data_IF_366697892305
#
_entry.id   IF_366697892305
#
_cell.length_a   1.000
_cell.length_b   1.000
_cell.length_c   1.000
_cell.angle_alpha   90.00
_cell.angle_beta   90.00
_cell.angle_gamma   90.00
#
_symmetry.space_group_name_H-M   'P 1'
#
loop_
_entity.id
_entity.type
_entity.pdbx_description
1 polymer ?
#
# COMPACT_ATOMS: atom_id res chain seq x y z
N UNK A 1 -9.28 36.39 -1.59
CA UNK A 1 -9.30 35.47 -2.51
C UNK A 1 -7.83 34.94 -1.96
N UNK A 2 -6.72 35.62 -1.60
CA UNK A 2 -5.20 34.68 -0.88
C UNK A 2 -5.14 34.05 0.31
N UNK A 3 -6.41 34.26 1.35
CA UNK A 3 -7.06 33.50 2.61
C UNK A 3 -6.93 32.25 2.34
N UNK A 4 -8.18 32.21 1.31
CA UNK A 4 -8.65 31.07 1.46
C UNK A 4 -7.47 29.70 0.50
N UNK A 5 -6.68 30.17 -0.34
CA UNK A 5 -6.01 29.63 -1.02
C UNK A 5 -5.00 29.19 0.28
N UNK A 6 -4.43 29.71 1.22
CA UNK A 6 -4.16 29.32 2.02
C UNK A 6 -4.07 28.47 2.83
N UNK A 7 -5.49 28.29 3.20
CA UNK A 7 -6.28 27.37 4.12
C UNK A 7 -6.75 26.14 3.12
N UNK A 8 -6.54 26.33 1.83
CA UNK A 8 -6.76 24.89 0.89
C UNK A 8 -5.59 24.19 1.22
N UNK A 9 -3.95 25.09 0.56
CA UNK A 9 -3.08 24.71 0.83
C UNK A 9 -2.86 23.60 2.21
N UNK A 10 -2.28 24.48 3.34
CA UNK A 10 -2.39 24.01 4.33
C UNK A 10 -3.86 22.88 4.70
N UNK A 11 -5.30 22.59 4.04
CA UNK A 11 -5.67 21.76 4.23
C UNK A 11 -5.47 20.39 3.40
N UNK A 12 -5.01 20.71 2.56
CA UNK A 12 -4.01 19.76 1.58
C UNK A 12 -2.85 19.00 2.51
N UNK A 13 -2.06 20.06 2.83
CA UNK A 13 -1.00 19.32 3.38
C UNK A 13 -1.35 18.82 4.77
N UNK A 14 -2.31 18.55 5.59
CA UNK A 14 -2.27 18.15 6.36
C UNK A 14 -3.45 17.57 6.15
N UNK A 15 -3.86 16.46 5.07
CA UNK A 15 -5.26 15.54 4.46
C UNK A 15 -3.74 14.72 3.91
N UNK A 16 -2.38 15.42 3.14
CA UNK A 16 -1.09 14.81 2.76
C UNK A 16 -0.53 13.84 3.75
N UNK A 17 -0.67 14.55 5.08
CA UNK A 17 0.04 13.86 6.36
C UNK A 17 -0.36 12.78 6.91
N UNK A 18 -2.46 12.89 6.57
CA UNK A 18 -2.86 11.97 7.01
C UNK A 18 -2.94 10.46 6.29
N UNK A 19 -2.32 10.55 4.82
CA UNK A 19 -2.19 9.32 3.70
C UNK A 19 -1.00 8.48 3.92
N UNK A 20 -0.28 8.86 5.05
CA UNK A 20 1.29 8.11 5.01
C UNK A 20 0.40 6.80 5.90
N UNK A 21 -0.43 5.45 5.31
CA UNK A 21 -0.73 4.68 5.51
C UNK A 21 -0.11 3.92 5.90
N UNK A 22 1.94 3.83 5.29
CA UNK A 22 2.99 3.18 5.88
C UNK A 22 3.06 2.94 7.01
N UNK A 23 2.62 3.65 7.36
CA UNK A 23 2.49 3.52 9.73
C UNK A 23 1.11 2.62 9.96
N UNK A 24 0.43 2.32 9.01
CA UNK A 24 -0.98 1.84 9.65
C UNK A 24 -1.13 0.24 9.54
N UNK A 25 0.02 -0.95 8.81
CA UNK A 25 0.06 -2.03 9.33
C UNK A 25 1.88 -1.94 9.47
N UNK A 26 2.24 -3.50 10.05
CA UNK A 26 3.70 -4.09 9.99
C UNK A 26 4.27 -4.30 8.99
N UNK A 27 5.62 -4.08 9.09
CA UNK A 27 5.95 -4.62 7.92
C UNK A 27 6.06 -6.52 8.01
N UNK A 28 6.30 -7.33 7.01
CA UNK A 28 6.49 -9.08 7.21
C UNK A 28 7.50 -8.81 6.70
N UNK A 29 8.76 -8.33 6.44
CA UNK A 29 9.86 -8.35 6.06
C UNK A 29 10.84 -9.30 7.11
N UNK A 30 11.48 -10.31 7.02
CA UNK A 30 12.38 -10.84 7.55
C UNK A 30 14.03 -10.01 7.76
N UNK A 31 15.15 -9.67 8.91
CA UNK A 31 16.13 -9.37 8.55
C UNK A 31 16.98 -9.71 7.19
N UNK A 32 16.38 -10.97 7.17
CA UNK A 32 17.06 -12.04 6.17
C UNK A 32 16.43 -11.47 5.03
N UNK A 33 15.39 -11.08 4.56
CA UNK A 33 14.59 -10.95 3.44
C UNK A 33 14.75 -9.13 3.34
N UNK A 34 15.14 -8.10 4.26
CA UNK A 34 15.85 -6.75 3.95
C UNK A 34 16.84 -6.98 3.38
N UNK A 35 17.90 -7.77 4.21
CA UNK A 35 19.78 -8.19 3.59
C UNK A 35 19.40 -8.45 2.15
N UNK A 36 18.48 -9.48 2.09
CA UNK A 36 18.50 -9.78 0.20
C UNK A 36 18.13 -8.65 -0.55
N UNK A 37 17.53 -8.03 -0.37
CA UNK A 37 16.65 -6.83 -0.75
C UNK A 37 17.70 -5.42 -0.56
N UNK A 38 19.26 -5.19 0.44
CA UNK A 38 19.80 -4.58 0.13
C UNK A 38 21.00 -4.44 -0.55
N UNK A 39 21.32 -6.36 -0.38
CA UNK A 39 22.51 -6.58 -1.82
C UNK A 39 21.70 -6.91 -3.14
N UNK A 40 20.95 -6.70 -3.46
CA UNK A 40 20.42 -6.42 -4.75
C UNK A 40 20.15 -5.06 -5.77
N UNK A 41 20.18 -4.28 -4.60
CA UNK A 41 20.54 -2.67 -5.06
C UNK A 41 21.54 -2.43 -4.65
N UNK A 42 22.47 -2.80 -4.04
CA UNK A 42 23.84 -2.65 -3.39
C UNK A 42 24.77 -3.64 -3.43
N UNK A 43 24.96 -4.68 -4.72
CA UNK A 43 26.15 -5.91 -4.80
C UNK A 43 27.27 -5.38 -4.06
N UNK A 44 28.01 -4.16 -4.61
CA UNK A 44 29.21 -3.85 -4.63
C UNK A 44 29.38 -3.24 -6.08
N UNK A 45 30.97 -3.81 -6.30
CA UNK A 45 31.44 -3.27 -7.69
C UNK A 45 31.24 -4.22 -8.58
N UNK A 46 30.74 -3.67 -10.29
CA UNK A 46 30.84 -4.74 -11.18
C UNK A 46 32.11 -3.60 -12.09
N UNK A 47 31.81 -4.80 -13.24
CA UNK A 47 33.08 -5.22 -14.47
C UNK A 47 32.08 -4.32 -15.47
N UNK A 48 32.72 -2.98 -15.42
CA UNK A 48 33.26 -2.55 -17.37
C UNK A 48 33.99 -3.09 -18.06
N UNK A 49 33.71 -2.93 -19.30
CA UNK A 49 34.85 -3.21 -19.90
C UNK A 49 35.32 -1.79 -20.82
N UNK A 50 36.04 -1.09 -20.44
CA UNK A 50 36.69 -0.03 -20.89
C UNK A 50 38.14 0.39 -21.76
N UNK A 51 37.90 0.39 -23.05
CA UNK A 51 38.97 0.13 -23.91
C UNK A 51 39.69 -1.22 -23.92
N UNK A 52 38.51 -1.96 -24.11
CA UNK A 52 38.93 -3.41 -23.83
C UNK A 52 39.82 -4.09 -22.66
N UNK A 53 39.85 -3.39 -21.72
CA UNK A 53 40.57 -3.95 -20.07
C UNK A 53 39.06 -3.99 -19.66
N UNK A 54 39.00 -5.01 -18.35
CA UNK A 54 38.08 -5.54 -17.71
C UNK A 54 38.39 -4.16 -16.12
N UNK A 55 37.46 -3.41 -16.33
CA UNK A 55 37.69 -2.36 -14.96
C UNK A 55 36.63 -2.88 -13.82
N UNK A 56 37.06 -2.94 -12.85
CA UNK A 56 35.85 -2.71 -11.52
C UNK A 56 35.42 -1.30 -11.47
N UNK A 57 34.11 -0.99 -11.63
CA UNK A 57 33.62 0.28 -11.20
C UNK A 57 32.82 -0.10 -10.29
N UNK A 58 32.60 1.11 -9.82
CA UNK A 58 30.81 1.02 -8.65
C UNK A 58 29.70 1.14 -9.05
N UNK A 59 28.84 -0.17 -9.05
CA UNK A 59 27.09 0.14 -9.31
C UNK A 59 26.66 1.05 -9.42
N UNK A 60 25.42 1.31 -10.13
CA UNK A 60 24.80 2.30 -10.29
C UNK A 60 24.55 2.73 -9.38
N UNK A 61 23.87 2.23 -8.14
CA UNK A 61 23.46 2.60 -6.92
C UNK A 61 24.37 3.25 -6.12
N UNK A 62 25.89 2.59 -5.77
CA UNK A 62 26.90 3.05 -5.48
C UNK A 62 27.88 4.32 -5.90
N UNK A 63 27.68 4.05 -7.09
CA UNK A 63 28.19 5.45 -7.85
C UNK A 63 27.45 6.68 -7.51
N UNK A 64 25.91 6.75 -8.11
CA UNK A 64 25.02 7.98 -7.30
C UNK A 64 25.49 8.33 -5.37
N UNK A 65 25.37 6.83 -5.25
CA UNK A 65 25.70 7.42 -3.25
C UNK A 65 27.22 7.91 -2.75
N UNK A 66 28.03 7.61 -3.79
CA UNK A 66 29.59 8.49 -3.72
C UNK A 66 29.35 10.10 -4.28
N UNK A 67 28.69 10.18 -5.49
CA UNK A 67 28.64 11.60 -6.20
C UNK A 67 27.66 12.24 -4.86
N UNK A 68 26.49 11.94 -4.42
CA UNK A 68 25.35 12.99 -3.55
C UNK A 68 26.54 12.65 -2.80
N UNK A 69 27.41 11.52 -1.25
CA UNK A 69 28.31 12.35 -0.58
C UNK A 69 29.19 13.02 -1.20
N UNK A 70 30.05 12.82 -1.65
CA UNK A 70 31.33 13.90 -2.32
C UNK A 70 30.31 15.31 -2.83
N UNK A 71 29.29 15.85 -3.18
CA UNK A 71 28.49 16.76 -3.40
C UNK A 71 28.10 17.69 -1.81
N UNK A 72 28.24 16.73 -0.68
CA UNK A 72 27.58 17.36 0.63
C UNK A 72 29.41 17.23 1.41
N UNK A 73 30.88 17.53 1.10
CA UNK A 73 31.49 17.22 1.52
C UNK A 73 31.83 16.08 2.56
N UNK A 74 31.37 14.80 2.18
CA UNK A 74 31.59 13.66 3.39
C UNK A 74 33.30 13.58 2.53
N UNK A 75 33.70 12.61 3.34
CA UNK A 75 35.24 11.70 2.88
C UNK A 75 34.88 10.41 2.24
N UNK A 76 34.82 10.33 1.31
CA UNK A 76 34.63 8.62 0.68
C UNK A 76 35.54 8.12 0.74
N UNK A 77 35.22 6.54 0.68
CA UNK A 77 36.40 5.69 0.87
C UNK A 77 36.36 5.56 -0.83
N UNK A 78 37.88 4.72 -0.52
CA UNK A 78 38.77 4.26 -1.75
C UNK A 78 38.06 3.24 -2.92
N UNK A 79 38.81 3.01 -4.17
CA UNK A 79 38.19 2.11 -4.74
C UNK A 79 38.63 0.59 -4.26
N UNK A 80 40.02 0.69 -3.17
CA UNK A 80 40.68 -0.29 -3.18
C UNK A 80 39.35 -0.95 -1.48
N UNK A 81 39.05 0.08 -1.09
CA UNK A 81 38.47 -0.25 -0.06
C UNK A 81 37.50 -1.29 -0.61
N UNK A 82 36.18 -0.69 -1.15
CA UNK A 82 35.56 -1.74 -2.63
C UNK A 82 36.14 -2.89 -3.11
N UNK A 83 37.19 -2.92 -3.65
CA UNK A 83 37.84 -4.57 -3.74
C UNK A 83 37.81 -4.75 -2.32
N UNK A 84 38.42 -4.97 -1.57
CA UNK A 84 38.91 -5.72 -0.36
C UNK A 84 37.41 -6.13 0.09
N UNK A 85 36.82 -5.20 0.26
CA UNK A 85 34.94 -5.34 0.73
C UNK A 85 34.15 -6.62 -0.03
N UNK A 86 34.79 -6.81 -1.29
CA UNK A 86 33.82 -7.33 -2.20
C UNK A 86 34.65 -8.55 -2.00
N UNK A 87 35.99 -8.95 -1.79
CA UNK A 87 36.35 -9.94 -1.75
C UNK A 87 36.03 -10.86 0.11
N UNK A 88 35.91 -9.70 0.97
CA UNK A 88 35.21 -10.39 2.28
C UNK A 88 33.70 -11.73 2.16
N UNK A 89 32.79 -10.00 1.33
CA UNK A 89 31.75 -11.03 0.81
C UNK A 89 31.68 -11.62 0.61
N UNK A 90 32.39 -12.30 -1.16
CA UNK A 90 33.00 -13.34 -1.92
C UNK A 90 33.07 -14.28 -0.67
N UNK A 91 34.38 -14.41 0.07
CA UNK A 91 35.27 -15.32 0.69
C UNK A 91 34.04 -15.72 1.82
N UNK A 92 33.40 -14.90 2.32
CA UNK A 92 32.50 -15.45 3.77
C UNK A 92 30.90 -16.24 3.20
N UNK A 93 30.94 -15.60 1.56
CA UNK A 93 29.72 -16.12 0.97
C UNK A 93 29.90 -17.91 0.78
N UNK A 94 30.89 -18.31 0.09
CA UNK A 94 31.73 -19.25 -0.20
C UNK A 94 31.64 -20.53 1.05
N UNK A 95 32.12 -19.29 1.94
CA UNK A 95 32.21 -20.54 3.41
C UNK A 95 31.22 -20.93 4.19
N UNK A 96 29.95 -20.28 3.70
CA UNK A 96 28.22 -20.35 4.19
C UNK A 96 27.95 -21.60 2.75
N UNK A 97 28.45 -21.65 1.98
CA UNK A 97 27.79 -21.96 0.45
C UNK A 97 27.75 -23.44 0.70
N UNK A 98 26.81 -23.97 0.57
CA UNK A 98 26.63 -25.71 0.65
C UNK A 98 26.99 -26.40 -0.99
N UNK A 99 28.26 -26.63 -1.42
CA UNK A 99 28.57 -27.03 -2.75
C UNK A 99 28.33 -28.10 -3.17
N UNK A 100 27.20 -28.16 -3.02
CA UNK A 100 26.47 -30.19 -3.67
C UNK A 100 26.90 -30.58 -4.93
N UNK A 101 27.02 -29.34 -5.54
CA UNK A 101 26.86 -29.98 -6.92
C UNK A 101 28.31 -30.03 -7.55
N UNK A 102 28.91 -29.10 -6.68
CA UNK A 102 30.94 -29.50 -7.06
C UNK A 102 31.20 -28.07 -8.06
N UNK A 103 30.35 -27.17 -8.15
CA UNK A 103 31.10 -25.83 -8.18
C UNK A 103 32.68 -25.54 -8.31
N UNK A 104 32.93 -25.17 -9.19
CA UNK A 104 34.14 -24.43 -8.99
C UNK A 104 34.13 -22.97 -9.89
N UNK A 105 35.33 -22.23 -9.51
CA UNK A 105 35.77 -20.45 -9.95
C UNK A 105 34.48 -19.89 -9.99
N UNK A 106 34.27 -19.29 -11.33
CA UNK A 106 33.16 -18.15 -11.57
C UNK A 106 32.03 -18.82 -11.49
N UNK A 107 31.62 -19.67 -11.58
CA UNK A 107 30.38 -20.19 -11.22
C UNK A 107 30.44 -20.59 -9.71
N UNK A 108 30.91 -21.38 -8.67
CA UNK A 108 30.77 -21.10 -7.57
C UNK A 108 30.95 -20.05 -7.21
N UNK A 109 31.75 -18.67 -7.33
CA UNK A 109 31.11 -17.39 -7.15
C UNK A 109 30.17 -16.75 -7.06
N UNK A 110 29.58 -17.10 -8.31
CA UNK A 110 28.52 -16.88 -8.97
C UNK A 110 26.77 -17.11 -8.21
N UNK A 111 27.09 -18.33 -8.03
CA UNK A 111 25.94 -19.29 -7.11
C UNK A 111 26.29 -18.95 -5.64
N UNK A 112 27.73 -19.05 -4.94
CA UNK A 112 27.64 -18.83 -3.41
C UNK A 112 27.06 -17.42 -3.48
N UNK A 113 27.68 -15.97 -4.28
CA UNK A 113 26.92 -14.55 -3.72
C UNK A 113 25.34 -14.43 -3.86
N UNK A 114 25.26 -15.09 -5.41
CA UNK A 114 23.71 -15.00 -5.13
C UNK A 114 22.99 -15.80 -3.89
N UNK A 115 23.13 -16.97 -3.06
CA UNK A 115 22.91 -17.28 -2.06
C UNK A 115 23.25 -16.65 -0.91
N UNK A 116 23.93 -16.31 -0.22
CA UNK A 116 24.82 -16.00 0.83
C UNK A 116 25.15 -14.25 0.39
N UNK A 117 25.16 -13.63 -0.72
CA UNK A 117 26.00 -12.01 -0.77
C UNK A 117 24.85 -11.44 0.36
N UNK A 118 23.94 -11.40 0.75
CA UNK A 118 23.28 -10.94 1.54
C UNK A 118 23.74 -10.81 2.77
N UNK A 119 24.58 -11.42 3.35
CA UNK A 119 25.53 -11.68 4.55
C UNK A 119 25.96 -10.33 4.86
N UNK A 120 26.90 -9.79 3.42
CA UNK A 120 26.98 -8.52 3.13
C UNK A 120 25.93 -7.53 4.55
N UNK A 121 25.28 -7.60 4.52
CA UNK A 121 24.45 -6.68 5.54
C UNK A 121 24.05 -7.62 6.62
N UNK A 122 23.63 -8.52 6.79
CA UNK A 122 23.18 -9.50 7.74
C UNK A 122 24.36 -10.36 8.89
N UNK A 123 24.07 -10.33 9.93
CA UNK A 123 25.27 -10.51 10.72
C UNK A 123 25.04 -10.69 12.29
N UNK A 124 25.25 -11.34 13.24
CA UNK A 124 25.34 -11.55 14.52
C UNK A 124 26.16 -10.96 15.71
N UNK A 125 26.08 -9.93 16.71
CA UNK A 125 27.04 -9.56 17.83
C UNK A 125 27.75 -10.92 18.19
N UNK A 126 28.90 -10.54 17.42
CA UNK A 126 30.17 -11.54 18.39
C UNK A 126 29.73 -12.97 17.82
N UNK A 127 29.86 -12.91 16.66
CA UNK A 127 29.75 -14.85 16.30
C UNK A 127 30.38 -14.80 15.02
N UNK A 128 30.80 -15.96 14.65
CA UNK A 128 32.30 -16.54 13.11
C UNK A 128 31.00 -17.10 12.49
N UNK A 129 29.69 -17.37 13.42
CA UNK A 129 27.96 -18.11 12.39
C UNK A 129 27.31 -18.05 13.44
N UNK A 130 25.82 -17.56 13.10
CA UNK A 130 24.33 -17.22 13.59
C UNK A 130 23.68 -17.79 12.29
N UNK A 131 22.65 -18.15 12.57
CA UNK A 131 21.79 -18.30 11.46
C UNK A 131 20.03 -18.26 12.09
N UNK A 132 19.06 -17.35 11.89
CA UNK A 132 17.85 -17.40 11.84
C UNK A 132 17.14 -16.84 13.26
N UNK A 133 18.06 -16.74 14.28
CA UNK A 133 17.05 -16.33 15.42
C UNK A 133 17.56 -15.17 16.04
N UNK A 134 18.39 -14.09 15.33
CA UNK A 134 18.64 -12.83 15.80
C UNK A 134 20.21 -11.96 15.35
N UNK A 135 19.25 -11.91 14.01
CA UNK A 135 20.87 -11.61 13.22
C UNK A 135 20.20 -10.05 12.90
N UNK A 136 21.44 -8.76 13.36
CA UNK A 136 20.94 -7.66 13.21
C UNK A 136 21.64 -7.34 11.79
N UNK A 137 21.11 -5.91 11.00
CA UNK A 137 21.49 -5.47 10.19
C UNK A 137 22.79 -4.60 9.85
N UNK A 138 23.73 -4.46 9.32
CA UNK A 138 25.19 -3.66 8.83
C UNK A 138 25.94 -4.27 10.07
N UNK A 139 25.69 -5.41 10.74
CA UNK A 139 26.91 -5.82 11.36
C UNK A 139 27.70 -6.35 11.05
N UNK A 140 28.27 -7.02 9.72
CA UNK A 140 29.20 -7.60 8.91
C UNK A 140 30.11 -6.50 8.69
N UNK A 141 29.19 -5.56 7.52
CA UNK A 141 29.64 -4.66 6.69
C UNK A 141 30.34 -3.91 7.99
N UNK A 142 29.88 -3.43 9.21
CA UNK A 142 30.28 -2.47 10.21
C UNK A 142 31.62 -3.14 10.29
N UNK A 143 31.78 -4.73 10.95
CA UNK A 143 33.04 -5.39 11.07
C UNK A 143 33.72 -5.62 10.08
N UNK A 144 33.83 -5.59 8.93
CA UNK A 144 34.71 -5.71 7.78
C UNK A 144 35.27 -3.98 7.56
N UNK A 145 34.61 -3.17 8.05
CA UNK A 145 34.93 -1.51 7.58
C UNK A 145 35.74 -1.82 8.70
N UNK A 146 36.38 -1.77 9.48
CA UNK A 146 37.49 -1.97 10.51
C UNK A 146 38.18 -3.01 10.24
N UNK A 147 38.15 -3.90 9.96
CA UNK A 147 38.76 -4.73 9.45
C UNK A 147 39.79 -4.14 8.34
N UNK A 148 39.28 -4.15 7.62
CA UNK A 148 39.60 -3.22 6.17
C UNK A 148 40.60 -1.99 6.58
N UNK A 149 39.51 -1.46 7.62
CA UNK A 149 40.60 0.09 7.79
C UNK A 149 42.02 -0.26 8.97
N UNK A 150 41.95 -1.47 9.58
CA UNK A 150 43.43 -1.84 9.84
C UNK A 150 44.44 -2.59 8.72
N UNK A 151 43.74 -2.74 7.50
CA UNK A 151 44.99 -3.14 6.67
C UNK A 151 45.48 -1.79 5.84
N UNK A 152 44.40 -1.31 5.27
CA UNK A 152 44.81 -0.39 4.31
C UNK A 152 44.94 1.05 4.55
N UNK A 153 44.10 1.53 6.04
CA UNK A 153 44.07 2.97 6.44
C UNK A 153 42.76 3.19 7.16
N UNK A 154 42.46 3.78 8.11
CA UNK A 154 41.26 4.25 8.38
C UNK A 154 40.61 5.49 7.89
N UNK A 155 41.20 6.27 7.14
CA UNK A 155 41.46 6.98 6.38
C UNK A 155 40.69 6.23 4.67
N UNK A 156 40.98 5.50 3.93
CA UNK A 156 40.61 4.96 2.88
C UNK A 156 39.13 4.00 2.98
N UNK A 157 38.72 4.06 4.27
CA UNK A 157 37.51 3.34 4.85
C UNK A 157 36.09 4.29 5.42
N UNK A 158 34.97 4.01 5.20
CA UNK A 158 33.56 4.72 5.49
C UNK A 158 33.59 5.21 7.17
N UNK A 159 34.28 6.46 6.82
CA UNK A 159 34.21 7.52 8.23
C UNK A 159 32.50 7.49 8.98
N UNK A 160 32.01 7.38 10.17
CA UNK A 160 30.94 7.58 10.80
C UNK A 160 29.68 8.42 10.17
N UNK A 161 30.40 9.24 9.58
CA UNK A 161 29.11 10.37 8.51
C UNK A 161 28.95 10.10 7.07
N UNK A 162 29.78 9.40 6.65
CA UNK A 162 29.44 8.89 5.39
C UNK A 162 28.91 7.46 5.39
N UNK A 163 29.36 6.53 6.55
CA UNK A 163 28.42 5.34 6.65
C UNK A 163 27.01 5.49 7.79
N UNK A 164 26.66 6.45 7.94
CA UNK A 164 24.91 6.78 8.28
C UNK A 164 24.96 7.36 6.90
N UNK A 165 24.96 8.24 6.16
CA UNK A 165 24.78 8.48 5.04
C UNK A 165 24.70 7.03 4.18
N UNK A 166 25.42 6.69 3.69
CA UNK A 166 25.58 5.63 2.91
C UNK A 166 23.89 4.28 3.20
N UNK A 167 23.95 4.21 4.85
CA UNK A 167 22.95 3.38 5.36
C UNK A 167 22.01 3.72 4.79
N UNK A 168 21.14 5.14 5.15
CA UNK A 168 20.27 5.76 4.87
C UNK A 168 20.02 5.91 3.41
N UNK A 169 20.60 5.85 2.54
CA UNK A 169 20.57 6.22 0.88
C UNK A 169 20.33 4.64 0.41
N UNK A 170 21.10 3.64 0.54
CA UNK A 170 20.70 1.88 0.27
C UNK A 170 19.46 1.84 1.01
N UNK A 171 19.26 2.15 1.79
CA UNK A 171 17.48 1.61 2.71
C UNK A 171 16.73 2.45 2.28
N UNK A 172 16.67 3.84 1.89
CA UNK A 172 15.94 4.26 1.22
C UNK A 172 15.50 3.55 0.24
N UNK A 173 16.29 2.95 -0.60
CA UNK A 173 15.99 2.16 -1.94
C UNK A 173 15.00 1.45 -1.94
N UNK A 174 15.19 0.31 -0.41
CA UNK A 174 13.82 -0.70 -0.31
C UNK A 174 13.15 -0.73 0.87
N UNK A 175 13.09 0.54 1.23
CA UNK A 175 12.02 0.96 2.16
C UNK A 175 10.55 1.14 1.82
N UNK A 176 10.37 1.54 0.81
CA UNK A 176 9.30 1.63 -0.17
C UNK A 176 8.55 0.19 -0.29
N UNK A 177 9.89 -1.56 -0.54
CA UNK A 177 9.34 -2.78 -0.78
C UNK A 177 9.03 -2.87 0.75
N UNK A 178 7.73 -3.66 0.18
CA UNK A 178 6.84 -4.34 2.08
C UNK A 178 6.10 -5.67 1.10
N UNK A 179 6.66 -5.87 0.29
CA UNK A 179 6.02 -8.00 -0.06
C UNK A 179 7.15 -8.34 0.45
N UNK A 180 6.90 -8.86 1.39
CA UNK A 180 7.95 -10.21 2.00
C UNK A 180 6.60 -11.45 2.42
N UNK A 181 5.15 -11.45 2.48
CA UNK A 181 4.07 -12.15 2.99
C UNK A 181 4.37 -12.77 1.78
N UNK A 182 4.78 -14.06 2.00
CA UNK A 182 4.76 -15.48 1.21
C UNK A 182 4.34 -16.54 1.98
N UNK A 183 3.87 -17.91 1.15
CA UNK A 183 3.11 -18.84 1.67
C UNK A 183 4.33 -20.17 1.67
N UNK A 184 5.15 -20.08 0.46
CA UNK A 184 6.20 -20.65 0.39
C UNK A 184 7.77 -19.77 0.16
N UNK A 185 8.73 -20.69 0.43
CA UNK A 185 9.73 -20.23 0.54
C UNK A 185 10.24 -20.24 -0.86
N UNK A 186 10.98 -19.00 -1.62
CA UNK A 186 11.02 -18.78 -2.96
C UNK A 186 11.40 -17.49 -3.39
N UNK A 187 11.66 -16.74 -4.69
CA UNK A 187 12.30 -15.62 -5.13
C UNK A 187 10.95 -14.84 -5.92
N UNK A 188 10.97 -14.42 -5.24
CA UNK A 188 10.04 -12.53 -5.57
C UNK A 188 10.58 -11.44 -5.86
N UNK A 189 9.69 -10.78 -7.12
CA UNK A 189 9.86 -9.98 -7.62
C UNK A 189 9.86 -9.35 -8.98
N UNK A 190 10.24 -8.55 -9.73
CA UNK A 190 10.56 -8.30 -11.17
C UNK A 190 11.51 -9.37 -11.45
N UNK A 191 11.03 -9.52 -12.87
CA UNK A 191 12.28 -10.39 -13.14
C UNK A 191 14.00 -10.05 -13.16
N UNK A 192 14.03 -8.94 -13.33
CA UNK A 192 15.66 -8.90 -13.03
C UNK A 192 16.01 -8.22 -11.95
N UNK A 193 15.16 -7.96 -10.82
CA UNK A 193 15.27 -8.41 -9.66
C UNK A 193 14.27 -9.29 -8.68
N UNK A 194 14.45 -10.03 -8.99
CA UNK A 194 14.02 -10.60 -7.56
C UNK A 194 14.66 -11.45 -6.50
N UNK A 195 14.06 -11.50 -5.43
CA UNK A 195 14.74 -11.30 -4.35
C UNK A 195 14.36 -12.79 -3.41
N UNK A 196 14.95 -13.51 -2.76
CA UNK A 196 14.18 -14.90 -2.42
C UNK A 196 13.56 -14.03 -0.72
N UNK A 197 12.24 -14.88 -0.86
CA UNK A 197 11.90 -14.32 0.49
C UNK A 197 11.69 -15.11 1.23
N UNK A 198 11.46 -15.42 2.67
CA UNK A 198 11.37 -16.49 3.38
C UNK A 198 9.78 -16.77 3.83
N UNK A 199 8.98 -17.87 3.76
CA UNK A 199 7.44 -18.47 4.15
C UNK A 199 7.47 -17.66 5.46
N UNK A 200 6.15 -17.28 5.39
CA UNK A 200 5.36 -16.48 6.79
C UNK A 200 4.31 -17.18 7.41
N UNK A 201 4.59 -17.29 8.65
CA UNK A 201 3.39 -18.11 9.55
C UNK A 201 2.11 -17.91 9.75
N UNK A 202 1.07 -17.68 9.69
CA UNK A 202 -0.17 -16.96 10.28
C UNK A 202 0.41 -16.54 11.87
N UNK A 203 0.87 -17.78 12.23
CA UNK A 203 1.48 -17.45 14.30
C UNK A 203 2.12 -16.11 14.20
N UNK A 204 2.99 -15.86 13.13
CA UNK A 204 3.78 -14.85 13.24
C UNK A 204 3.33 -13.62 12.91
N UNK A 205 2.01 -13.72 12.18
CA UNK A 205 1.03 -12.41 12.13
C UNK A 205 0.68 -12.12 12.99
N UNK A 206 -0.05 -12.63 14.04
CA UNK A 206 -0.48 -12.47 15.62
C UNK A 206 0.32 -11.70 16.24
N UNK A 207 1.75 -12.10 15.82
CA UNK A 207 2.74 -11.32 16.87
C UNK A 207 2.99 -9.72 16.32
N UNK A 208 2.83 -9.44 14.97
CA UNK A 208 2.97 -8.02 14.50
C UNK A 208 1.30 -7.25 14.63
N UNK A 209 0.56 -7.90 14.96
CA UNK A 209 -0.95 -7.26 15.54
C UNK A 209 -1.42 -7.63 14.83
N UNK A 210 -2.90 -7.11 15.67
CA UNK A 210 -4.15 -8.14 15.53
C UNK A 210 -4.65 -8.16 14.11
N UNK A 211 -4.54 -6.86 13.61
CA UNK A 211 -5.45 -6.96 12.13
C UNK A 211 -4.27 -7.66 11.02
N UNK A 212 -3.17 -7.57 11.61
CA UNK A 212 -1.97 -8.24 10.48
C UNK A 212 -2.14 -9.90 10.72
N UNK A 213 -2.25 -10.32 12.14
CA UNK A 213 -3.47 -11.68 12.27
C UNK A 213 -4.33 -12.13 11.59
N UNK A 214 -5.58 -11.46 11.70
CA UNK A 214 -7.08 -11.22 11.50
C UNK A 214 -7.46 -11.15 9.75
N UNK A 215 -6.62 -10.45 8.94
CA UNK A 215 -7.10 -9.48 7.73
C UNK A 215 -5.85 -10.13 6.89
N UNK A 216 -4.62 -9.24 7.47
CA UNK A 216 -3.58 -8.75 6.47
C UNK A 216 -2.73 -10.09 6.27
N UNK A 217 -2.54 -11.29 6.94
CA UNK A 217 -2.41 -12.44 6.56
C UNK A 217 -3.19 -13.52 5.76
N UNK A 218 -4.67 -13.96 6.40
CA UNK A 218 -5.08 -14.68 5.33
C UNK A 218 -6.01 -14.21 4.16
N UNK A 219 -5.71 -12.61 4.26
CA UNK A 219 -5.92 -11.89 2.75
C UNK A 219 -4.94 -12.07 1.74
N UNK A 220 -3.59 -11.94 2.51
CA UNK A 220 -2.30 -11.95 1.57
C UNK A 220 -2.55 -13.45 1.07
N UNK A 221 -2.28 -14.60 2.02
CA UNK A 221 -2.58 -16.10 1.76
C UNK A 221 -3.21 -16.38 0.33
N UNK A 222 -4.51 -16.13 0.77
CA UNK A 222 -5.68 -16.26 0.10
C UNK A 222 -5.10 -15.88 -1.99
N UNK A 223 -4.77 -14.40 -1.55
CA UNK A 223 -4.40 -13.88 -2.80
C UNK A 223 -3.24 -14.60 -3.27
N UNK A 224 -2.07 -15.25 -2.28
CA UNK A 224 -1.14 -16.43 -3.35
C UNK A 224 -1.41 -17.36 -3.49
N UNK A 225 -2.26 -17.88 -2.73
CA UNK A 225 -2.86 -19.22 -3.17
C UNK A 225 -3.38 -19.26 -4.89
N UNK A 226 -5.05 -18.49 -4.31
CA UNK A 226 -5.41 -18.13 -6.18
C UNK A 226 -4.37 -17.70 -7.24
N UNK A 227 -3.37 -17.04 -6.65
CA UNK A 227 -2.41 -16.43 -8.15
C UNK A 227 -1.84 -17.95 -8.71
N UNK A 228 -1.26 -18.84 -7.69
CA UNK A 228 -0.73 -19.86 -8.17
C UNK A 228 -1.58 -20.84 -8.62
N UNK A 229 -2.74 -20.58 -7.94
CA UNK A 229 -4.14 -21.87 -8.87
C UNK A 229 -4.81 -21.24 -10.41
N UNK A 230 -4.26 -19.52 -10.72
CA UNK A 230 -4.83 -19.47 -11.95
C UNK A 230 -3.65 -19.17 -12.67
N UNK A 231 -2.60 -20.02 -12.45
CA UNK A 231 -1.55 -19.97 -13.19
C UNK A 231 -0.36 -18.40 -12.47
N UNK A 232 0.69 -18.64 -12.58
CA UNK A 232 1.77 -17.73 -12.37
C UNK A 232 1.97 -16.42 -13.06
N UNK A 233 1.24 -16.07 -13.56
CA UNK A 233 1.48 -14.82 -14.25
C UNK A 233 0.37 -13.56 -13.82
N UNK A 234 0.86 -12.04 -14.93
CA UNK A 234 -0.29 -11.11 -14.50
C UNK A 234 -2.00 -11.10 -14.29
N UNK A 235 -2.13 -12.04 -15.24
CA UNK A 235 -3.76 -12.49 -15.23
C UNK A 235 -4.20 -13.22 -14.36
N UNK A 236 -3.43 -14.40 -13.87
CA UNK A 236 -3.25 -15.12 -12.48
C UNK A 236 -4.13 -13.82 -11.64
N UNK A 237 -2.79 -13.22 -11.30
CA UNK A 237 -3.19 -12.12 -10.30
C UNK A 237 -3.99 -11.31 -10.29
N UNK A 238 -4.30 -10.78 -11.53
CA UNK A 238 -5.81 -9.91 -11.43
C UNK A 238 -7.35 -10.85 -10.95
N UNK A 239 -7.30 -12.28 -11.66
CA UNK A 239 -8.19 -13.31 -10.86
C UNK A 239 -8.15 -13.39 -9.65
N UNK A 240 -7.06 -13.57 -9.15
CA UNK A 240 -6.85 -13.88 -7.47
C UNK A 240 -7.69 -12.26 -6.93
N UNK A 241 -6.81 -11.74 -7.49
CA UNK A 241 -7.71 -9.91 -6.80
C UNK A 241 -8.91 -10.06 -6.99
N UNK A 242 -9.87 -10.72 -8.21
CA UNK A 242 -11.11 -10.32 -8.15
C UNK A 242 -11.91 -11.85 -7.41
N UNK A 243 -11.31 -12.44 -7.26
CA UNK A 243 -11.90 -13.67 -6.41
C UNK A 243 -11.81 -13.53 -4.98
N UNK A 244 -10.87 -13.14 -4.66
CA UNK A 244 -10.39 -12.74 -3.28
C UNK A 244 -11.56 -11.25 -2.85
N UNK A 245 -11.44 -10.42 -3.64
CA UNK A 245 -12.76 -9.48 -3.13
C UNK A 245 -13.91 -9.42 -3.25
N UNK A 246 -14.68 -10.80 -4.04
CA UNK A 246 -15.47 -11.28 -4.19
C UNK A 246 -16.13 -11.89 -3.04
N UNK A 247 -14.63 -12.20 -2.11
CA UNK A 247 -15.29 -13.01 -1.13
C UNK A 247 -15.10 -12.27 0.45
N UNK A 248 -14.05 -11.62 0.20
CA UNK A 248 -13.86 -9.91 1.40
C UNK A 248 -14.97 -9.45 1.09
N UNK A 249 -15.38 -8.86 0.10
CA UNK A 249 -16.66 -7.75 0.29
C UNK A 249 -17.75 -8.70 0.34
N UNK A 250 -18.13 -9.72 0.11
CA UNK A 250 -19.41 -10.47 0.34
C UNK A 250 -19.90 -10.95 1.59
N UNK A 251 -18.22 -11.37 2.60
CA UNK A 251 -18.46 -11.16 3.81
C UNK A 251 -19.19 -10.04 4.39
N UNK A 252 -18.00 -9.10 4.41
CA UNK A 252 -18.89 -7.83 4.69
C UNK A 252 -20.54 -7.52 4.19
N UNK A 253 -20.71 -7.66 3.09
CA UNK A 253 -21.99 -7.20 2.65
C UNK A 253 -23.51 -8.50 3.39
N UNK A 254 -22.63 -9.66 4.17
CA UNK A 254 -23.60 -9.99 4.72
C UNK A 254 -23.60 -9.80 6.25
N UNK A 255 -22.30 -9.39 7.09
CA UNK A 255 -22.00 -8.46 7.63
C UNK A 255 -22.56 -7.35 8.12
N UNK A 256 -23.04 -6.59 7.09
CA UNK A 256 -23.50 -5.16 6.86
C UNK A 256 -24.62 -5.10 6.40
N UNK A 257 -25.49 -6.00 5.78
CA UNK A 257 -26.63 -5.55 5.10
C UNK A 257 -27.48 -5.15 5.93
N UNK A 258 -27.98 -5.39 6.70
CA UNK A 258 -29.16 -4.76 8.17
C UNK A 258 -28.76 -2.78 7.87
N UNK A 259 -27.20 -2.74 8.08
CA UNK A 259 -26.95 -1.65 8.32
C UNK A 259 -27.16 -0.51 6.70
N UNK A 260 -26.95 -1.59 5.94
CA UNK A 260 -27.44 -0.47 4.55
C UNK A 260 -28.31 -0.82 3.73
N UNK A 261 -29.51 -1.84 4.69
CA UNK A 261 -30.88 -1.82 4.11
C UNK A 261 -31.46 -0.19 5.60
N UNK A 262 -31.05 -0.20 6.36
CA UNK A 262 -30.98 0.79 7.67
C UNK A 262 -30.86 2.35 6.48
N UNK A 263 -29.90 2.15 6.05
CA UNK A 263 -29.28 3.70 5.67
C UNK A 263 -30.30 3.72 4.30
N UNK A 264 -30.20 3.09 3.67
CA UNK A 264 -31.90 3.39 2.37
C UNK A 264 -33.26 3.67 2.58
N UNK A 265 -33.56 3.00 3.85
CA UNK A 265 -34.68 3.77 4.52
C UNK A 265 -34.39 5.24 5.18
N UNK A 266 -33.50 5.44 5.79
CA UNK A 266 -33.04 6.94 5.86
C UNK A 266 -33.18 7.56 4.80
N UNK A 267 -32.52 7.47 3.37
CA UNK A 267 -33.49 7.87 2.64
C UNK A 267 -34.33 7.65 1.73
N UNK A 268 -34.99 7.15 2.42
CA UNK A 268 -36.61 7.43 1.58
C UNK A 268 -37.19 8.18 2.94
N UNK A 269 -36.99 8.47 4.02
CA UNK A 269 -37.51 9.45 5.22
C UNK A 269 -36.78 10.88 4.96
N UNK A 270 -35.68 10.63 3.88
CA UNK A 270 -35.99 12.58 3.35
C UNK A 270 -36.94 13.49 2.96
N UNK A 271 -37.83 13.05 2.06
CA UNK A 271 -39.30 14.04 2.27
C UNK A 271 -39.80 14.30 3.83
N UNK A 272 -39.71 13.35 4.43
CA UNK A 272 -40.49 13.57 6.03
C UNK A 272 -39.47 14.30 6.65
N UNK A 273 -38.18 14.45 6.76
CA UNK A 273 -37.53 14.99 7.33
C UNK A 273 -36.92 16.51 6.73
N UNK A 274 -37.18 16.61 5.31
CA UNK A 274 -37.22 18.09 4.66
C UNK A 274 -39.35 18.80 5.39
N UNK A 275 -39.82 18.27 5.82
CA UNK A 275 -41.34 19.00 6.32
C UNK A 275 -40.75 19.19 7.82
N UNK A 276 -40.41 18.29 8.35
CA UNK A 276 -39.49 18.85 9.76
C UNK A 276 -38.77 19.90 9.61
N UNK A 277 -37.75 19.63 9.14
CA UNK A 277 -36.83 20.84 8.97
C UNK A 277 -38.03 22.30 8.62
N UNK A 278 -38.91 22.13 7.80
CA UNK A 278 -39.55 23.54 7.47
C UNK A 278 -40.36 24.26 8.95
N UNK A 279 -40.75 23.49 9.64
CA UNK A 279 -41.14 24.05 10.83
C UNK A 279 -40.08 24.44 11.79
N UNK A 280 -38.81 24.45 11.48
CA UNK A 280 -37.94 25.13 12.47
C UNK A 280 -36.79 25.97 11.79
N UNK A 281 -37.31 27.01 10.51
CA UNK A 281 -36.49 27.70 9.78
C UNK A 281 -34.99 28.46 10.23
N UNK A 282 -35.34 28.72 11.85
CA UNK A 282 -34.26 29.40 12.62
C UNK A 282 -33.22 28.56 13.20
N UNK A 283 -33.61 27.33 13.36
CA UNK A 283 -32.25 26.61 13.95
C UNK A 283 -31.11 26.63 13.39
N UNK A 284 -30.64 27.10 12.60
CA UNK A 284 -29.45 27.62 12.38
C UNK A 284 -28.93 28.96 13.14
N UNK A 285 -29.60 29.94 13.52
CA UNK A 285 -29.39 31.13 14.52
C UNK A 285 -29.56 30.47 16.14
N UNK A 286 -30.84 30.10 16.65
CA UNK A 286 -31.12 29.47 17.62
C UNK A 286 -30.93 28.51 17.78
N UNK A 287 -30.49 28.03 19.17
CA UNK A 287 -29.86 26.53 19.85
C UNK A 287 -31.28 25.74 20.04
N UNK A 288 -32.44 26.79 20.70
CA UNK A 288 -33.36 26.13 21.01
C UNK A 288 -34.00 25.53 20.48
N UNK A 289 -34.28 26.15 18.87
CA UNK A 289 -35.06 25.27 18.07
C UNK A 289 -33.96 24.27 17.14
N UNK A 290 -32.68 24.66 17.26
CA UNK A 290 -31.71 23.06 16.63
C UNK A 290 -31.70 22.32 17.65
N UNK A 291 -32.05 22.59 19.00
CA UNK A 291 -32.37 20.88 19.81
C UNK A 291 -33.69 20.38 19.45
N UNK A 292 -34.67 20.96 19.03
CA UNK A 292 -36.12 20.80 19.03
C UNK A 292 -35.89 20.17 17.66
N UNK A 293 -35.49 20.25 16.53
CA UNK A 293 -34.99 19.81 15.18
C UNK A 293 -34.51 18.70 15.59
N UNK A 294 -33.37 18.56 16.00
CA UNK A 294 -32.61 17.15 16.60
C UNK A 294 -33.73 16.13 17.16
N UNK A 295 -34.34 16.45 18.27
CA UNK A 295 -35.45 15.45 18.73
C UNK A 295 -36.63 15.21 18.06
N UNK A 296 -36.76 16.48 17.12
CA UNK A 296 -38.08 15.32 15.95
C UNK A 296 -37.41 15.09 15.13
N UNK A 297 -36.00 14.77 14.67
CA UNK A 297 -35.32 14.06 13.92
C UNK A 297 -35.34 12.63 14.38
N UNK A 298 -35.09 12.90 16.20
CA UNK A 298 -34.48 11.10 16.59
C UNK A 298 -36.02 10.63 16.47
N UNK A 299 -36.92 11.51 17.05
CA UNK A 299 -38.05 11.12 17.12
C UNK A 299 -39.20 10.19 16.10
N UNK A 300 -38.58 10.66 14.86
CA UNK A 300 -39.20 10.56 13.82
C UNK A 300 -38.03 8.66 13.13
N UNK A 301 -37.28 8.90 13.14
CA UNK A 301 -35.88 7.64 13.23
C UNK A 301 -37.18 6.63 14.38
N UNK A 302 -37.26 6.78 15.64
CA UNK A 302 -37.16 6.14 16.30
C UNK A 302 -38.95 5.21 16.06
N UNK A 303 -39.78 6.46 15.57
CA UNK A 303 -41.23 5.73 15.19
C UNK A 303 -41.07 4.67 13.66
N UNK A 304 -39.86 4.76 13.03
CA UNK A 304 -39.70 4.13 11.91
C UNK A 304 -38.57 3.28 12.09
N UNK A 305 -38.05 2.40 13.26
CA UNK A 305 -37.26 1.99 13.84
C UNK A 305 -36.05 1.87 13.23
N UNK A 306 -35.80 2.95 12.55
CA UNK A 306 -34.26 3.57 12.16
C UNK A 306 -33.54 3.59 13.03
N UNK A 307 -31.98 3.06 13.18
CA UNK A 307 -30.72 3.69 14.16
C UNK A 307 -30.23 4.51 13.35
N UNK A 308 -29.99 5.60 13.47
CA UNK A 308 -29.11 6.46 12.82
C UNK A 308 -27.32 6.37 13.22
N UNK A 309 -27.12 5.62 13.91
CA UNK A 309 -25.81 5.48 14.76
C UNK A 309 -25.54 4.04 13.59
N UNK A 310 -26.49 3.66 13.09
CA UNK A 310 -26.11 1.78 12.50
C UNK A 310 -25.07 2.45 10.79
N UNK A 311 -25.55 3.38 10.18
CA UNK A 311 -24.70 3.89 9.23
C UNK A 311 -23.47 4.69 9.64
N UNK A 312 -22.88 5.25 10.77
CA UNK A 312 -21.83 5.07 11.26
C UNK A 312 -20.80 4.06 11.47
N UNK A 313 -21.66 3.00 12.00
CA UNK A 313 -20.95 1.66 11.76
C UNK A 313 -20.45 1.26 10.95
N UNK A 314 -20.99 0.97 9.64
CA UNK A 314 -20.20 0.75 8.57
C UNK A 314 -18.90 1.58 8.31
N UNK A 315 -18.80 2.40 8.28
CA UNK A 315 -17.42 3.18 8.13
C UNK A 315 -16.27 3.03 9.07
N UNK A 316 -16.91 2.62 10.82
CA UNK A 316 -15.55 1.80 11.67
C UNK A 316 -15.18 0.38 11.44
N UNK A 317 -16.30 -0.51 10.19
CA UNK A 317 -15.95 -1.37 10.33
C UNK A 317 -15.06 -1.30 8.80
N UNK A 318 -15.65 -0.73 7.69
CA UNK A 318 -15.15 -0.69 6.82
C UNK A 318 -13.39 -0.10 6.68
N UNK A 319 -12.42 1.14 7.88
CA UNK A 319 -11.88 1.04 7.75
C UNK A 319 -10.75 0.30 8.28
N UNK A 320 -10.81 -0.63 8.88
CA UNK A 320 -9.83 -1.75 9.51
C UNK A 320 -9.39 -2.68 8.17
N UNK A 321 -10.48 -3.07 7.63
CA UNK A 321 -10.53 -3.90 6.76
C UNK A 321 -10.43 -3.15 5.52
N UNK A 322 -10.35 -1.95 4.93
CA UNK A 322 -9.29 -1.40 3.83
C UNK A 322 -8.11 -1.56 4.32
N UNK A 323 -7.43 -1.60 5.74
CA UNK A 323 -5.82 -1.54 6.29
C UNK A 323 -5.64 -2.65 6.23
N UNK A 324 -6.32 -3.68 6.32
CA UNK A 324 -6.30 -4.86 5.83
C UNK A 324 -5.88 -5.61 4.83
N UNK A 325 -6.77 -5.16 3.64
CA UNK A 325 -6.47 -5.59 2.63
C UNK A 325 -5.30 -4.91 1.94
N UNK A 326 -5.41 -3.41 2.41
CA UNK A 326 -3.87 -2.62 1.90
C UNK A 326 -2.83 -3.01 2.14
N UNK A 327 -2.78 -3.77 3.10
CA UNK A 327 -1.57 -4.39 3.76
C UNK A 327 -1.40 -5.74 3.12
N UNK A 328 -2.44 -6.29 3.01
CA UNK A 328 -2.02 -7.89 2.27
C UNK A 328 -1.72 -7.46 0.58
N UNK A 329 -2.64 -6.91 -0.12
CA UNK A 329 -1.50 -6.28 -1.32
C UNK A 329 -0.46 -5.79 -1.22
N UNK A 330 0.20 -4.73 -0.30
CA UNK A 330 1.54 -4.32 -0.35
C UNK A 330 2.22 -5.28 0.34
N UNK A 331 2.16 -6.18 1.45
CA UNK A 331 2.39 -7.45 1.87
C UNK A 331 2.87 -8.54 0.53
N UNK A 332 2.32 -8.48 -0.40
CA UNK A 332 2.10 -9.63 -1.10
C UNK A 332 3.56 -9.92 -1.65
N UNK A 333 4.32 -11.15 -1.34
CA UNK A 333 5.46 -11.10 -2.26
C UNK A 333 4.84 -11.87 -4.08
N UNK A 334 3.59 -12.54 -3.92
CA UNK A 334 3.30 -12.94 -4.96
C UNK A 334 2.87 -11.81 -6.57
N UNK A 335 2.25 -10.84 -6.07
CA UNK A 335 1.85 -9.97 -6.71
C UNK A 335 3.30 -8.50 -7.09
N UNK A 336 3.93 -9.05 -6.13
CA UNK A 336 5.55 -8.15 -6.52
C UNK A 336 5.90 -8.84 -7.62
N UNK A 337 5.90 -10.11 -8.16
CA UNK A 337 6.27 -10.77 -9.12
C UNK A 337 6.01 -10.53 -10.50
N UNK A 338 5.19 -10.52 -10.91
CA UNK A 338 4.73 -10.48 -11.79
C UNK A 338 4.12 -9.20 -12.70
N UNK A 339 4.25 -8.60 -14.20
CA UNK A 339 3.40 -7.83 -14.75
C UNK A 339 2.20 -8.43 -15.85
N UNK A 340 1.02 -7.11 -15.36
CA UNK A 340 -0.67 -7.11 -16.22
C UNK A 340 0.00 -6.68 -17.19
N UNK A 341 0.11 -6.86 -18.65
CA UNK A 341 -0.01 -5.40 -19.67
C UNK A 341 1.09 -4.98 -19.44
N UNK A 342 2.71 -4.96 -19.07
CA UNK A 342 3.32 -4.17 -18.53
C UNK A 342 3.70 -3.49 -17.13
N UNK A 343 2.16 -3.58 -16.63
CA UNK A 343 2.55 -2.96 -15.45
C UNK A 343 2.38 -4.20 -14.04
N UNK A 344 3.22 -3.68 -13.04
CA UNK A 344 3.30 -4.96 -11.70
C UNK A 344 2.56 -4.05 -10.80
N UNK A 345 1.58 -5.22 -10.16
CA UNK A 345 0.38 -4.57 -9.35
C UNK A 345 1.05 -4.23 -7.96
N UNK A 346 2.16 -4.25 -7.61
CA UNK A 346 2.54 -3.71 -6.56
C UNK A 346 3.68 -2.45 -6.66
N UNK A 347 3.18 -1.86 -8.14
CA UNK A 347 3.73 -0.57 -8.09
C UNK A 347 2.91 0.77 -7.91
N UNK A 348 3.51 2.00 -7.37
CA UNK A 348 2.43 2.91 -7.08
C UNK A 348 2.02 3.50 -7.93
N UNK A 349 0.23 3.34 -8.45
CA UNK A 349 -0.55 3.94 -9.54
C UNK A 349 -0.16 4.71 -9.77
N UNK A 350 0.14 6.48 -9.33
CA UNK A 350 0.29 7.35 -9.87
C UNK A 350 1.46 7.91 -10.63
N UNK A 351 2.77 6.82 -10.05
CA UNK A 351 4.17 7.00 -10.74
C UNK A 351 4.15 6.24 -12.20
N UNK A 352 3.12 5.13 -11.91
CA UNK A 352 2.98 4.14 -13.07
C UNK A 352 2.80 5.34 -13.98
N UNK A 353 1.98 5.95 -13.91
CA UNK A 353 0.78 7.02 -15.20
C UNK A 353 1.43 7.74 -15.34
N UNK A 354 2.73 8.38 -14.53
CA UNK A 354 3.63 9.99 -15.25
C UNK A 354 5.15 9.77 -14.79
N UNK A 355 5.38 8.77 -14.77
CA UNK A 355 7.16 8.30 -14.83
C UNK A 355 7.57 7.08 -15.78
N UNK A 356 8.01 7.49 -17.18
CA UNK A 356 8.48 6.49 -18.06
C UNK A 356 7.16 6.63 -19.04
N UNK A 357 6.61 7.26 -19.35
CA UNK A 357 5.88 7.77 -20.86
C UNK A 357 6.38 7.02 -21.14
N UNK A 358 5.78 6.38 -22.29
CA UNK A 358 6.09 4.96 -23.54
C UNK A 358 6.81 3.66 -22.94
N UNK A 359 7.26 3.44 -21.56
CA UNK A 359 7.70 2.40 -21.03
C UNK A 359 6.54 1.51 -20.48
N UNK A 360 6.77 0.29 -20.16
CA UNK A 360 6.54 -0.64 -19.93
C UNK A 360 5.06 -0.38 -18.48
N UNK A 361 3.70 -0.38 -19.25
CA UNK A 361 2.63 -0.43 -18.59
C UNK A 361 1.85 0.88 -18.25
N UNK A 362 2.28 2.15 -18.78
CA UNK A 362 1.71 3.62 -18.49
C UNK A 362 0.45 3.87 -19.02
N UNK A 363 0.34 2.97 -20.13
CA UNK A 363 -1.35 3.03 -20.50
C UNK A 363 -2.14 2.30 -19.10
N UNK A 364 -1.64 0.76 -19.32
CA UNK A 364 -2.59 0.28 -18.42
C UNK A 364 -2.96 0.87 -17.07
N UNK A 365 -2.47 1.54 -16.63
CA UNK A 365 -2.44 2.70 -15.22
C UNK A 365 -3.13 3.15 -15.32
N UNK A 366 -3.18 4.03 -16.78
CA UNK A 366 -4.45 5.44 -17.04
C UNK A 366 -5.58 4.33 -17.11
N UNK A 367 -5.67 3.21 -17.94
CA UNK A 367 -6.85 2.49 -17.90
C UNK A 367 -7.45 1.88 -16.42
N UNK A 368 -6.57 1.45 -16.03
CA UNK A 368 -7.28 1.57 -14.57
C UNK A 368 -7.65 2.33 -13.71
N UNK A 369 -6.78 3.54 -13.79
CA UNK A 369 -7.16 4.49 -13.10
C UNK A 369 -8.57 5.31 -13.76
N UNK A 370 -8.67 5.01 -15.11
CA UNK A 370 -10.27 6.19 -15.39
C UNK A 370 -10.86 4.54 -14.98
N UNK A 371 -11.33 3.85 -15.25
CA UNK A 371 -11.92 2.56 -15.03
C UNK A 371 -12.66 2.49 -13.72
N UNK A 372 -11.09 2.68 -12.36
CA UNK A 372 -12.09 2.60 -11.05
C UNK A 372 -12.84 4.01 -10.79
N UNK A 373 -12.43 5.34 -11.35
CA UNK A 373 -12.52 6.40 -10.60
C UNK A 373 -13.89 6.50 -11.42
N UNK A 374 -14.11 6.53 -12.96
CA UNK A 374 -16.06 6.49 -13.49
C UNK A 374 -16.60 5.21 -12.95
N UNK A 375 -16.07 4.22 -12.56
CA UNK A 375 -17.31 3.12 -11.63
C UNK A 375 -17.00 3.43 -10.40
N UNK A 376 -16.22 4.06 -9.55
CA UNK A 376 -16.64 4.69 -8.38
C UNK A 376 -17.82 5.52 -8.00
N UNK A 377 -17.27 6.55 -9.34
CA UNK A 377 -18.14 7.90 -9.71
C UNK A 377 -20.07 6.94 -9.49
N UNK A 378 -19.72 6.01 -10.30
CA UNK A 378 -21.69 5.45 -10.67
C UNK A 378 -21.55 4.78 -9.28
N UNK A 379 -20.82 3.87 -8.71
CA UNK A 379 -21.12 3.34 -7.57
C UNK A 379 -21.74 4.39 -6.47
N UNK A 380 -21.35 5.60 -6.47
CA UNK A 380 -21.48 6.36 -5.46
C UNK A 380 -22.72 7.95 -6.17
N UNK A 381 -22.82 7.74 -7.06
CA UNK A 381 -24.37 8.87 -7.62
C UNK A 381 -25.08 7.71 -8.02
N UNK A 382 -25.27 6.36 -8.04
CA UNK A 382 -26.46 5.56 -8.33
C UNK A 382 -27.55 5.35 -7.19
N UNK A 383 -27.06 5.52 -5.93
CA UNK A 383 -28.39 5.41 -4.67
C UNK A 383 -29.04 6.86 -4.81
N UNK A 384 -28.06 8.00 -5.54
CA UNK A 384 -29.15 8.98 -5.54
C UNK A 384 -29.93 9.10 -6.46
N UNK A 385 -29.46 8.87 -7.94
CA UNK A 385 -30.44 8.35 -9.07
C UNK A 385 -31.25 7.85 -9.17
N UNK A 386 -31.36 6.55 -8.68
CA UNK A 386 -32.56 5.97 -8.12
C UNK A 386 -33.72 6.22 -7.45
N UNK A 387 -33.12 7.48 -6.08
CA UNK A 387 -34.32 7.58 -5.50
C UNK A 387 -34.59 9.81 -5.91
N UNK A 388 -34.19 10.05 -7.20
CA UNK A 388 -34.20 11.11 -8.01
C UNK A 388 -35.84 11.59 -8.15
N UNK A 389 -36.49 10.76 -8.25
CA UNK A 389 -38.20 11.26 -8.46
C UNK A 389 -38.81 11.47 -6.74
N UNK A 390 -38.21 10.96 -5.42
CA UNK A 390 -38.22 11.63 -4.35
C UNK A 390 -37.44 13.28 -4.39
N UNK A 391 -36.49 12.88 -4.54
CA UNK A 391 -35.58 13.98 -4.33
C UNK A 391 -36.25 15.58 -5.09
N UNK A 392 -37.12 15.54 -6.54
CA UNK A 392 -37.81 15.95 -7.20
C UNK A 392 -39.01 16.92 -6.43
N UNK A 393 -39.20 16.16 -5.26
CA UNK A 393 -40.22 16.84 -4.58
C UNK A 393 -39.78 18.07 -3.37
N UNK A 394 -38.36 17.67 -2.93
CA UNK A 394 -37.68 18.32 -2.23
C UNK A 394 -37.61 19.79 -2.24
N UNK A 395 -37.09 19.58 -3.74
CA UNK A 395 -36.47 20.81 -4.78
C UNK A 395 -37.64 22.28 -4.62
N UNK A 396 -39.18 21.20 -4.42
CA UNK A 396 -40.40 22.32 -4.52
C UNK A 396 -40.35 22.92 -3.12
N UNK A 397 -39.96 22.54 -2.10
CA UNK A 397 -40.22 23.08 -0.55
C UNK A 397 -39.50 23.08 -0.10
N UNK A 398 -38.14 23.22 -0.25
CA UNK A 398 -37.50 23.68 0.01
C UNK A 398 -37.29 25.43 -0.50
N UNK A 399 -37.75 26.39 0.47
CA UNK A 399 -37.48 27.75 1.02
C UNK A 399 -36.39 27.51 2.50
N UNK A 400 -36.53 27.20 2.69
CA UNK A 400 -35.81 26.93 4.00
C UNK A 400 -34.16 27.34 3.90
N UNK A 401 -33.44 28.20 3.90
CA UNK A 401 -31.94 28.48 4.34
C UNK A 401 -31.24 27.21 5.22
N UNK A 402 -31.40 26.69 6.06
CA UNK A 402 -31.96 25.32 7.61
C UNK A 402 -31.47 23.91 6.59
N UNK A 403 -32.37 23.73 5.75
CA UNK A 403 -32.90 22.57 4.75
C UNK A 403 -31.43 22.36 3.89
N UNK A 404 -31.71 23.84 3.44
CA UNK A 404 -30.57 24.15 2.15
C UNK A 404 -29.22 23.64 2.29
N UNK A 405 -28.38 24.45 3.78
CA UNK A 405 -27.37 24.12 4.38
C UNK A 405 -27.12 22.53 4.54
N UNK A 406 -27.95 21.52 5.02
CA UNK A 406 -27.60 20.07 5.91
C UNK A 406 -27.58 19.46 4.07
N UNK A 407 -28.68 20.05 3.06
CA UNK A 407 -28.56 19.21 2.09
C UNK A 407 -27.11 19.10 1.29
N UNK A 408 -26.55 20.96 1.08
CA UNK A 408 -25.54 21.18 0.44
C UNK A 408 -24.35 20.58 1.06
N UNK A 409 -24.42 20.60 2.96
CA UNK A 409 -23.02 19.96 3.43
C UNK A 409 -22.97 18.15 3.31
N UNK A 410 -24.12 17.78 2.75
CA UNK A 410 -24.10 16.20 2.08
C UNK A 410 -23.34 15.91 0.79
N UNK A 411 -24.02 17.23 0.01
CA UNK A 411 -24.11 16.52 -1.65
C UNK A 411 -22.04 17.21 -1.76
N UNK A 412 -21.86 18.42 -0.75
CA UNK A 412 -20.22 18.73 -0.81
C UNK A 412 -19.32 17.39 0.08
N UNK A 413 -19.50 17.03 1.43
CA UNK A 413 -19.18 15.70 1.82
C UNK A 413 -18.90 14.14 0.53
N UNK A 414 -19.50 14.26 -0.06
CA UNK A 414 -19.78 13.07 -0.74
C UNK A 414 -18.91 13.44 -2.05
N UNK A 415 -18.89 14.46 -2.70
CA UNK A 415 -17.89 15.13 -3.91
C UNK A 415 -16.52 14.90 -3.20
N UNK A 416 -16.09 15.36 -1.99
CA UNK A 416 -15.03 15.56 -1.00
C UNK A 416 -14.40 13.86 -1.00
N UNK A 417 -14.98 13.33 -0.87
CA UNK A 417 -14.91 12.27 -0.52
C UNK A 417 -14.46 11.39 -1.47
N UNK A 418 -15.12 12.01 -2.48
CA UNK A 418 -14.94 10.94 -3.96
C UNK A 418 -13.53 11.68 -5.13
N UNK A 419 -13.18 13.07 -4.55
CA UNK A 419 -11.66 13.48 -5.11
C UNK A 419 -11.12 12.94 -4.28
N UNK A 420 -11.41 12.73 -2.78
CA UNK A 420 -9.92 12.10 -1.84
C UNK A 420 -9.92 10.47 -2.65
N UNK A 421 -10.81 9.73 -2.67
CA UNK A 421 -10.42 8.18 -3.49
C UNK A 421 -9.47 8.71 -4.54
N UNK A 422 -10.13 9.54 -5.52
CA UNK A 422 -9.10 9.78 -6.79
C UNK A 422 -7.55 10.77 -6.47
N UNK A 423 -7.76 11.13 -5.43
CA UNK A 423 -6.32 11.83 -5.03
C UNK A 423 -5.47 10.38 -4.50
N UNK A 424 -6.53 10.00 -3.48
CA UNK A 424 -5.61 8.97 -3.45
C UNK A 424 -4.72 7.19 -4.01
N UNK A 425 -5.78 7.04 -5.10
CA UNK A 425 -5.46 5.91 -5.79
C UNK A 425 -3.89 6.44 -7.05
N UNK A 426 -3.80 8.02 -6.67
CA UNK A 426 -2.21 8.20 -7.35
C UNK A 426 -1.46 7.68 -6.35
N UNK A 427 -1.17 7.50 -4.86
CA UNK A 427 -0.49 6.70 -4.28
C UNK A 427 -0.57 5.63 -3.81
N UNK A 428 -1.82 4.63 -4.12
CA UNK A 428 -1.68 3.46 -4.08
C UNK A 428 -1.09 2.64 -4.83
N UNK A 429 -1.35 1.32 -4.52
CA UNK A 429 -0.78 0.43 -5.39
C UNK A 429 -1.56 0.16 -6.53
N UNK A 430 -0.84 -0.23 -7.83
CA UNK A 430 -2.11 -0.60 -8.77
C UNK A 430 -3.45 -1.89 -8.14
N UNK A 431 -2.22 -2.63 -7.27
CA UNK A 431 -3.77 -3.93 -6.99
C UNK A 431 -4.51 -3.21 -6.40
N UNK A 432 -4.94 -1.98 -5.84
CA UNK A 432 -6.23 -1.31 -4.84
C UNK A 432 -6.81 -1.01 -6.01
N UNK A 433 -6.34 -0.03 -7.02
CA UNK A 433 -6.61 -0.18 -8.34
C UNK A 433 -7.80 -0.85 -8.77
N UNK A 434 -7.40 -2.18 -8.68
CA UNK A 434 -8.13 -3.34 -9.19
C UNK A 434 -9.05 -3.74 -8.57
N UNK A 435 -8.89 -3.61 -7.05
CA UNK A 435 -9.78 -3.97 -5.68
C UNK A 435 -10.81 -2.95 -5.75
N UNK A 436 -10.35 -1.61 -5.65
CA UNK A 436 -11.45 -0.62 -6.06
C UNK A 436 -12.26 -0.65 -7.29
N UNK A 437 -11.77 -1.05 -7.96
CA UNK A 437 -12.67 -1.21 -10.02
C UNK A 437 -13.65 -2.33 -9.36
N UNK A 438 -13.58 -3.96 -8.46
CA UNK A 438 -14.35 -4.45 -8.90
C UNK A 438 -15.71 -4.74 -7.06
N UNK A 439 -14.59 -3.66 -6.41
CA UNK A 439 -15.29 -3.13 -5.34
C UNK A 439 -16.75 -2.31 -5.39
N UNK A 440 -16.36 -1.39 -6.40
CA UNK A 440 -17.67 -0.33 -7.02
C UNK A 440 -18.60 -0.91 -7.56
N UNK A 441 -18.27 -2.18 -8.71
CA UNK A 441 -18.81 -2.63 -9.84
C UNK A 441 -19.68 -3.77 -8.25
N UNK A 442 -19.32 -4.43 -7.42
CA UNK A 442 -20.25 -5.46 -6.17
C UNK A 442 -21.11 -4.43 -5.62
N UNK A 443 -20.42 -3.30 -5.26
CA UNK A 443 -21.41 -1.75 -4.71
C UNK A 443 -22.37 -1.51 -5.70
N UNK A 444 -22.02 -1.47 -6.90
CA UNK A 444 -23.49 -1.32 -7.92
C UNK A 444 -24.34 -2.26 -8.22
N UNK A 445 -24.28 -3.78 -7.79
CA UNK A 445 -24.84 -4.32 -7.82
C UNK A 445 -25.43 -4.27 -6.85
N UNK A 446 -25.20 -4.44 -5.50
CA UNK A 446 -25.37 -4.75 -4.38
C UNK A 446 -26.36 -3.66 -3.94
N UNK A 447 -26.34 -2.04 -4.63
CA UNK A 447 -27.04 -0.80 -5.04
C UNK A 447 -28.39 -1.51 -5.65
N UNK A 448 -28.76 -2.04 -6.68
CA UNK A 448 -29.43 -2.32 -7.73
C UNK A 448 -30.40 -3.07 -6.74
N UNK A 449 -29.91 -4.29 -6.78
CA UNK A 449 -30.77 -5.07 -5.76
C UNK A 449 -31.18 -5.12 -4.39
N UNK A 450 -30.78 -4.41 -3.83
CA UNK A 450 -31.66 -3.27 -2.33
C UNK A 450 -32.45 -2.31 -2.74
N UNK A 451 -32.25 -2.03 -3.83
CA UNK A 451 -33.27 -0.80 -4.15
C UNK A 451 -34.84 -1.57 -4.68
N UNK A 452 -34.42 -2.41 -5.57
CA UNK A 452 -35.53 -3.70 -6.13
C UNK A 452 -36.43 -3.91 -4.95
N UNK A 453 -35.67 -4.54 -3.98
CA UNK A 453 -35.70 -5.67 -2.99
C UNK A 453 -36.85 -4.72 -1.93
N UNK A 454 -36.66 -3.41 -1.87
CA UNK A 454 -37.28 -2.37 -0.89
C UNK A 454 -38.20 -2.04 -1.81
N UNK A 455 -38.55 -2.06 -3.47
CA UNK A 455 -39.64 -1.49 -3.80
C UNK A 455 -40.43 -2.70 -3.71
N UNK A 456 -40.00 -3.78 -3.90
CA UNK A 456 -41.02 -5.07 -3.90
C UNK A 456 -41.91 -5.27 -2.54
N UNK A 457 -41.06 -5.05 -1.47
CA UNK A 457 -41.39 -4.79 -0.03
C UNK A 457 -42.58 -3.45 0.31
N UNK A 458 -42.98 -3.21 -0.69
CA UNK A 458 -44.00 -1.89 -0.30
C UNK A 458 -45.17 -1.99 0.89
N UNK A 459 -44.79 -1.48 1.89
CA UNK A 459 -45.83 -1.12 2.37
C UNK A 459 -46.69 0.29 2.46
#
# INVERSE_FOLDING_TARGET
MKKNKKRIIKLGALVAGLFVLSSCTASFCSAKDIGYMLYNQEPGLVTEIVDGTETKVHNKVLHKIILDAQSQGFATPTLEYYEKLDQKVLDFAIANFNNEKGLVGAELNAAALKQNGYLKFLGTKGATVITAGGSELWVNWTIWNKEIGAEIGYENVPDRDFANFYKTQVYNKIKANRACIALYDGEYGPEDNKVPVEAKTWKAAWKKGVIEGLIVYPVAALLEYLTFSFGAGGWGQIWAILLTTIIVRGLLILATLKQTIGAQKMQALQPELAKIQQKYPNSNTNQYERQALAQAQMALYKKHGINPLGSLLVMFVQFPIFIGVWGAMTGSASLASDSVLGLNLSAQLGQSMINGWFQGGWWTAWVLFILMTATQFVSTKLSTWLNKSKTKEIDKTTANPAADKQQRQSKMMMNIMFLMIVFMSFTLPAAMGVYWFIGAIISIVQTVIVHYVMKGRKQ
#
